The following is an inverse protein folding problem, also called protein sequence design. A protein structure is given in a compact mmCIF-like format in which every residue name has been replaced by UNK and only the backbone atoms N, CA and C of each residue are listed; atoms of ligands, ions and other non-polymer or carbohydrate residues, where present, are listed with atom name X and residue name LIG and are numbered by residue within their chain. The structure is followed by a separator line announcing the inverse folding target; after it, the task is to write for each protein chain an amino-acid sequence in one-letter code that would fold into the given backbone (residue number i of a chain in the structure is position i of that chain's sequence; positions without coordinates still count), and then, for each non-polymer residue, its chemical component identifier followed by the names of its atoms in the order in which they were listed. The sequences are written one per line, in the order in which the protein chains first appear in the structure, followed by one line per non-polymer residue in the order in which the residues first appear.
data_IF_413105981088
#
_entry.id   IF_413105981088
#
_cell.length_a   1.000
_cell.length_b   1.000
_cell.length_c   1.000
_cell.angle_alpha   90.00
_cell.angle_beta   90.00
_cell.angle_gamma   90.00
#
_symmetry.space_group_name_H-M   'P 1'
#
loop_
_entity.id
_entity.type
_entity.pdbx_description
1 polymer ?
#
# COMPACT_ATOMS: atom_id res chain seq x y z
N UNK A 1 15.21 15.91 1.86
CA UNK A 1 14.89 15.10 2.88
C UNK A 1 15.46 13.71 2.33
N UNK A 2 15.96 12.12 3.90
CA UNK A 2 16.35 11.27 2.90
C UNK A 2 15.68 10.09 3.10
N UNK A 3 15.13 9.86 1.67
CA UNK A 3 14.40 8.43 1.66
C UNK A 3 15.38 7.64 1.31
N UNK A 4 14.76 6.48 1.94
CA UNK A 4 16.02 5.24 1.81
C UNK A 4 14.83 3.87 0.87
N UNK A 5 15.56 3.64 -0.48
CA UNK A 5 14.87 2.66 -1.44
C UNK A 5 15.45 1.12 -1.18
N UNK A 6 14.80 0.46 -0.98
CA UNK A 6 14.83 -0.80 -1.17
C UNK A 6 14.48 -1.91 -1.67
N UNK A 7 14.46 -2.56 -2.56
CA UNK A 7 14.19 -4.05 -3.46
C UNK A 7 13.43 -4.98 -2.60
N UNK A 8 12.30 -5.38 -1.89
CA UNK A 8 11.96 -6.34 -1.02
C UNK A 8 11.29 -7.61 -1.56
N UNK A 9 10.85 -7.47 -2.67
CA UNK A 9 10.68 -8.70 -3.73
C UNK A 9 10.70 -8.13 -5.27
N UNK A 10 10.55 -9.50 -6.02
CA UNK A 10 10.47 -9.14 -7.71
C UNK A 10 9.37 -8.11 -7.42
N UNK A 11 10.04 -6.72 -8.32
CA UNK A 11 8.77 -5.86 -8.65
C UNK A 11 8.22 -5.30 -7.57
N UNK A 12 8.69 -5.06 -6.14
CA UNK A 12 7.85 -4.21 -5.59
C UNK A 12 9.62 -3.22 -4.36
N UNK A 13 9.17 -2.28 -4.68
CA UNK A 13 9.84 -0.94 -4.16
C UNK A 13 9.31 -0.33 -2.91
N UNK A 14 10.04 -0.20 -1.64
CA UNK A 14 9.86 -0.11 -0.45
C UNK A 14 10.51 1.09 -0.05
N UNK A 15 9.99 2.08 0.31
CA UNK A 15 10.24 3.62 0.23
C UNK A 15 10.13 3.43 1.71
N UNK A 16 11.41 3.84 2.60
CA UNK A 16 11.63 4.47 3.93
C UNK A 16 11.50 5.66 3.99
N UNK A 17 10.57 6.44 4.73
CA UNK A 17 10.89 8.16 5.16
C UNK A 17 11.34 7.96 6.75
N UNK A 18 11.68 9.06 7.01
CA UNK A 18 12.11 9.24 8.24
C UNK A 18 11.20 9.52 9.28
N UNK A 19 9.81 10.22 8.88
CA UNK A 19 8.83 10.98 9.80
C UNK A 19 7.41 10.58 8.68
N UNK A 20 6.47 10.14 10.11
CA UNK A 20 5.45 10.37 9.07
C UNK A 20 5.01 11.25 8.27
N UNK A 21 4.83 12.94 8.36
CA UNK A 21 4.99 14.01 8.01
C UNK A 21 5.56 13.68 6.31
N UNK A 22 6.97 13.15 6.59
CA UNK A 22 7.97 13.27 5.73
C UNK A 22 7.02 12.07 4.03
N UNK A 23 6.42 11.09 4.93
CA UNK A 23 5.94 10.08 4.23
C UNK A 23 4.50 10.93 3.12
N UNK A 24 3.80 11.32 4.23
CA UNK A 24 2.23 11.53 3.94
C UNK A 24 2.42 12.93 2.80
N UNK A 25 3.22 13.86 3.03
CA UNK A 25 3.66 15.07 2.28
C UNK A 25 4.53 15.03 0.90
N UNK A 26 4.97 13.24 1.06
CA UNK A 26 5.35 13.15 -0.36
C UNK A 26 4.53 12.84 -1.06
N UNK A 27 3.72 11.15 -0.63
CA UNK A 27 2.87 10.76 -1.30
C UNK A 27 1.37 10.92 -1.54
N UNK A 28 0.81 12.16 -0.75
CA UNK A 28 -0.36 12.61 -1.07
C UNK A 28 -0.84 12.82 -2.30
N UNK A 29 -0.43 13.09 -3.29
CA UNK A 29 -0.96 13.33 -4.66
C UNK A 29 -0.94 11.80 -5.51
N UNK A 30 0.12 10.57 -5.46
CA UNK A 30 -0.15 9.87 -5.60
C UNK A 30 -1.54 8.73 -5.61
N UNK A 31 -1.12 9.09 -3.72
CA UNK A 31 -2.34 8.08 -3.60
C UNK A 31 -3.82 8.94 -3.95
N UNK A 32 -3.84 9.83 -3.63
CA UNK A 32 -4.86 10.17 -4.23
C UNK A 32 -5.67 10.06 -5.85
N UNK A 33 -4.85 10.43 -6.58
CA UNK A 33 -4.73 9.97 -8.33
C UNK A 33 -5.32 8.55 -8.28
N UNK A 34 -4.73 7.76 -7.00
CA UNK A 34 -5.11 6.33 -7.03
C UNK A 34 -6.27 6.07 -6.94
N UNK A 35 -7.10 6.47 -5.82
CA UNK A 35 -7.55 5.77 -4.63
C UNK A 35 -9.23 6.65 -4.35
N UNK A 36 -8.84 8.00 -4.15
CA UNK A 36 -9.65 9.06 -3.89
C UNK A 36 -10.75 8.90 -4.78
N UNK A 37 -11.81 8.88 -4.08
CA UNK A 37 -13.17 8.93 -4.68
C UNK A 37 -13.55 10.18 -5.85
N UNK A 38 -13.21 11.19 -5.57
CA UNK A 38 -13.14 12.50 -5.97
C UNK A 38 -11.92 12.63 -6.78
N UNK A 39 -10.41 12.57 -6.38
CA UNK A 39 -9.86 12.56 -7.39
C UNK A 39 -9.08 11.33 -8.50
N UNK A 40 -9.51 10.20 -7.92
CA UNK A 40 -8.94 9.13 -8.62
C UNK A 40 -8.86 9.47 -10.45
N UNK A 41 -7.74 9.29 -10.74
CA UNK A 41 -7.64 9.16 -12.47
C UNK A 41 -7.77 11.28 -12.71
N UNK A 42 -7.87 11.79 -11.89
CA UNK A 42 -7.80 13.25 -12.35
C UNK A 42 -6.18 13.67 -12.21
N UNK A 43 -6.27 14.59 -12.84
CA UNK A 43 -4.78 16.06 -12.37
C UNK A 43 -5.22 16.88 -11.55
N UNK A 44 -4.86 16.96 -10.07
CA UNK A 44 -5.34 18.14 -9.78
C UNK A 44 -3.56 18.43 -9.21
N UNK A 45 -3.86 19.69 -8.51
CA UNK A 45 -2.78 20.87 -7.16
C UNK A 45 -3.08 20.14 -6.23
N UNK A 46 -2.08 20.32 -5.23
CA UNK A 46 -1.86 19.98 -3.73
C UNK A 46 -3.23 21.07 -3.46
N UNK A 47 -3.22 22.69 -3.76
CA UNK A 47 -3.97 23.48 -3.20
C UNK A 47 -5.60 22.81 -3.20
N UNK A 48 -5.76 22.36 -4.51
CA UNK A 48 -7.52 21.68 -4.70
C UNK A 48 -7.63 20.95 -4.10
N UNK A 49 -6.97 19.98 -3.86
CA UNK A 49 -6.98 18.53 -2.81
C UNK A 49 -7.24 19.15 -1.05
N UNK A 50 -6.35 20.08 -1.11
CA UNK A 50 -6.36 20.88 0.77
C UNK A 50 -7.66 21.46 0.72
N UNK A 51 -8.28 21.72 -0.16
CA UNK A 51 -9.47 22.79 -0.15
C UNK A 51 -10.50 21.41 -0.04
N UNK A 52 -10.59 20.92 -0.95
CA UNK A 52 -11.74 19.88 -0.82
C UNK A 52 -11.43 19.22 0.24
N UNK A 53 -10.23 18.40 1.17
CA UNK A 53 -10.05 17.76 1.96
C UNK A 53 -10.99 18.54 3.31
N UNK A 54 -10.60 19.37 3.34
CA UNK A 54 -11.30 20.59 4.79
C UNK A 54 -12.58 20.07 4.64
N UNK A 55 -13.19 20.30 3.62
CA UNK A 55 -14.46 20.25 3.52
C UNK A 55 -15.25 18.81 3.29
N UNK A 56 -14.78 17.79 3.03
CA UNK A 56 -15.27 16.59 2.67
C UNK A 56 -14.79 15.55 3.25
N UNK A 57 -13.30 15.46 4.16
CA UNK A 57 -12.45 14.45 4.80
C UNK A 57 -13.37 14.28 6.38
N UNK A 58 -13.60 13.63 7.13
CA UNK A 58 -14.00 13.41 8.28
C UNK A 58 -13.18 13.99 9.34
N UNK A 59 -12.04 13.91 9.28
CA UNK A 59 -10.63 14.97 10.26
C UNK A 59 -10.75 16.17 9.64
N UNK A 60 -11.41 16.74 8.55
CA UNK A 60 -11.78 18.07 7.84
C UNK A 60 -12.41 18.48 8.51
N UNK A 61 -13.63 18.12 8.13
CA UNK A 61 -15.16 18.19 9.01
C UNK A 61 -15.24 18.30 9.90
N UNK A 62 -14.57 17.84 11.22
CA UNK A 62 -13.86 17.88 12.58
C UNK A 62 -13.38 18.89 12.79
N UNK A 63 -12.17 18.92 12.02
CA UNK A 63 -11.32 20.15 12.72
C UNK A 63 -11.32 21.47 11.96
N UNK A 64 -12.09 21.72 10.82
CA UNK A 64 -12.08 22.72 10.04
C UNK A 64 -10.80 23.04 9.25
N UNK A 65 -9.59 21.94 9.62
CA UNK A 65 -8.52 22.09 9.02
C UNK A 65 -7.45 21.05 8.13
N UNK A 66 -6.61 21.25 7.76
CA UNK A 66 -5.89 20.01 6.50
C UNK A 66 -5.22 19.54 7.07
N UNK A 67 -5.39 18.07 8.00
CA UNK A 67 -5.00 17.08 8.91
C UNK A 67 -3.52 16.01 8.22
N UNK A 68 -4.13 16.16 6.87
CA UNK A 68 -3.96 14.84 5.91
C UNK A 68 -2.58 14.25 6.15
N UNK A 69 -1.31 15.29 6.46
CA UNK A 69 -0.20 14.58 6.76
C UNK A 69 -0.05 13.90 8.20
N UNK A 70 -0.84 13.62 9.50
CA UNK A 70 -0.63 13.07 10.05
C UNK A 70 -1.96 11.81 10.32
N UNK A 71 -2.98 11.95 9.27
CA UNK A 71 -4.00 10.52 9.21
C UNK A 71 -3.26 9.80 8.72
N UNK A 72 -2.50 9.11 7.90
CA UNK A 72 -2.01 7.83 7.75
C UNK A 72 -0.25 7.64 7.94
N UNK A 73 -0.32 6.05 8.27
CA UNK A 73 0.97 5.44 8.36
C UNK A 73 1.51 4.76 7.29
N UNK A 74 0.98 4.79 6.05
CA UNK A 74 1.49 3.94 4.98
C UNK A 74 0.91 3.92 3.58
N UNK A 75 1.32 4.02 3.22
CA UNK A 75 0.68 4.47 1.63
C UNK A 75 1.43 3.33 0.50
N UNK A 76 0.48 2.61 -0.71
CA UNK A 76 0.71 2.10 -1.41
C UNK A 76 0.35 1.90 -3.40
N UNK A 77 0.71 2.00 -4.20
CA UNK A 77 0.04 1.91 -5.86
C UNK A 77 1.25 1.20 -6.34
N UNK A 78 0.53 0.63 -7.35
CA UNK A 78 1.00 0.32 -8.77
C UNK A 78 1.92 1.17 -9.62
N UNK A 79 2.97 1.13 -10.19
CA UNK A 79 3.88 2.20 -10.91
C UNK A 79 3.04 2.74 -11.92
N UNK A 80 1.78 2.35 -12.46
CA UNK A 80 1.14 3.42 -13.58
C UNK A 80 0.57 4.49 -13.03
N UNK A 81 0.37 4.80 -11.61
CA UNK A 81 -0.10 5.69 -11.20
C UNK A 81 0.76 6.89 -11.84
N UNK A 82 2.59 6.58 -11.50
CA UNK A 82 3.44 7.76 -12.09
C UNK A 82 3.63 8.01 -13.67
N UNK A 83 2.43 7.67 -14.30
CA UNK A 83 2.66 7.94 -15.73
C UNK A 83 2.31 9.40 -15.80
N UNK A 84 1.03 9.87 -15.26
CA UNK A 84 0.95 11.72 -15.58
C UNK A 84 2.21 12.48 -14.76
N UNK A 85 2.51 11.95 -13.77
CA UNK A 85 3.53 12.58 -13.01
C UNK A 85 4.91 12.42 -14.00
N UNK A 86 5.39 11.24 -14.87
CA UNK A 86 6.05 11.23 -15.31
C UNK A 86 6.30 12.00 -16.86
N UNK A 87 4.99 11.74 -17.05
CA UNK A 87 4.87 12.85 -18.27
C UNK A 87 4.69 14.38 -18.09
N UNK A 88 4.72 14.84 -17.15
CA UNK A 88 5.08 16.33 -16.28
C UNK A 88 3.39 16.78 -16.42
N UNK A 89 2.27 16.12 -16.02
CA UNK A 89 0.95 16.62 -16.02
C UNK A 89 0.46 17.20 -14.71
N UNK A 90 0.96 16.33 -13.91
CA UNK A 90 1.12 17.41 -12.50
C UNK A 90 1.88 18.19 -12.12
N UNK A 91 2.61 18.56 -12.78
CA UNK A 91 3.37 19.95 -13.06
C UNK A 91 2.24 21.02 -12.26
N UNK A 92 3.40 22.25 -11.13
CA UNK A 92 4.90 22.13 -10.52
C UNK A 92 4.53 21.07 -9.59
N UNK A 93 5.70 19.66 -9.47
CA UNK A 93 6.19 19.06 -8.21
C UNK A 93 6.50 19.56 -7.11
N UNK A 94 6.45 19.34 -5.83
CA UNK A 94 7.06 19.97 -4.99
C UNK A 94 8.26 19.07 -5.33
N UNK A 95 9.69 19.50 -3.98
CA UNK A 95 10.68 18.76 -3.87
C UNK A 95 10.64 17.47 -3.59
N UNK A 96 9.67 17.09 -2.71
CA UNK A 96 9.78 16.09 -2.15
C UNK A 96 9.01 14.50 -3.29
N UNK A 97 7.92 15.25 -4.46
CA UNK A 97 7.14 14.64 -5.10
C UNK A 97 8.26 14.17 -6.49
N UNK A 98 9.17 15.25 -6.66
CA UNK A 98 10.36 15.31 -7.82
C UNK A 98 11.46 14.13 -7.15
N UNK A 99 11.72 13.94 -6.01
CA UNK A 99 12.40 13.29 -5.12
C UNK A 99 12.06 11.50 -5.88
N UNK A 100 10.74 11.59 -5.07
CA UNK A 100 10.15 10.38 -5.75
C UNK A 100 10.02 9.96 -6.97
N UNK A 101 9.44 10.77 -8.03
CA UNK A 101 9.68 10.68 -9.32
C UNK A 101 11.54 10.38 -9.81
N UNK A 102 12.31 10.62 -9.15
CA UNK A 102 13.48 10.70 -9.69
C UNK A 102 13.79 9.30 -9.13
N UNK A 103 13.41 8.49 -7.99
CA UNK A 103 13.61 7.26 -7.60
C UNK A 103 13.47 6.40 -7.91
N UNK A 104 11.80 6.44 -8.51
CA UNK A 104 11.41 5.73 -9.41
C UNK A 104 11.31 5.53 -10.60
N UNK A 105 11.76 6.54 -11.21
CA UNK A 105 12.04 6.18 -12.87
C UNK A 105 12.49 5.26 -13.62
N UNK A 106 14.03 4.44 -12.75
CA UNK A 106 15.06 4.14 -13.46
C UNK A 106 14.22 2.36 -13.38
N UNK A 107 13.02 2.20 -12.43
CA UNK A 107 12.28 1.01 -13.15
C UNK A 107 11.74 0.73 -14.05
N UNK A 108 12.19 -0.05 -15.23
CA UNK A 108 11.75 -0.33 -16.55
C UNK A 108 10.77 -1.66 -16.55
N UNK A 109 9.79 -2.21 -16.00
CA UNK A 109 9.17 -2.85 -15.77
C UNK A 109 7.83 -2.40 -14.75
N UNK A 110 6.63 -2.50 -14.67
CA UNK A 110 5.52 -2.56 -13.76
C UNK A 110 5.83 -3.29 -12.02
N UNK A 111 6.33 -2.11 -11.61
CA UNK A 111 6.02 -2.60 -10.12
C UNK A 111 5.26 -1.89 -9.45
N UNK A 112 5.19 -2.17 -7.92
CA UNK A 112 4.18 -1.56 -7.20
C UNK A 112 5.61 -0.80 -6.44
N UNK A 113 4.74 -0.12 -5.28
CA UNK A 113 5.39 0.88 -4.51
C UNK A 113 4.89 0.90 -3.21
N UNK A 114 5.79 1.01 -1.84
CA UNK A 114 4.99 0.76 -0.63
C UNK A 114 5.83 1.71 0.36
N UNK A 115 5.38 2.65 0.79
CA UNK A 115 5.45 4.00 1.47
C UNK A 115 5.56 3.81 3.32
N UNK A 116 6.29 3.36 3.75
CA UNK A 116 6.46 3.51 5.93
C UNK A 116 7.64 4.42 6.59
N UNK A 117 7.35 4.83 7.21
CA UNK A 117 7.94 5.65 8.12
C UNK A 117 8.59 5.29 9.10
N UNK A 118 9.79 5.40 9.85
CA UNK A 118 11.01 4.51 10.46
C UNK A 118 10.00 5.09 12.01
N UNK A 119 9.05 5.87 12.27
CA UNK A 119 8.18 5.93 13.38
C UNK A 119 6.95 4.65 13.48
N UNK A 120 7.20 3.95 12.90
CA UNK A 120 6.46 3.01 12.86
C UNK A 120 6.39 2.22 13.87
N UNK A 121 6.03 1.10 14.68
CA UNK A 121 6.39 0.01 15.20
C UNK A 121 6.98 -1.27 14.69
N UNK A 122 7.78 -1.72 14.83
CA UNK A 122 8.25 -2.89 13.81
C UNK A 122 7.63 -3.97 13.82
N UNK A 123 6.52 -4.40 14.70
CA UNK A 123 5.97 -5.23 14.17
C UNK A 123 4.48 -5.13 13.68
N UNK A 124 4.24 -3.95 13.50
CA UNK A 124 3.15 -3.11 13.00
C UNK A 124 3.66 -3.40 11.25
N UNK A 125 4.94 -2.72 11.06
CA UNK A 125 5.70 -2.66 10.10
C UNK A 125 5.67 -4.27 9.30
N UNK A 126 6.38 -5.29 10.14
CA UNK A 126 6.24 -6.27 8.87
C UNK A 126 5.23 -7.30 8.54
N UNK A 127 3.86 -7.14 9.63
CA UNK A 127 2.39 -7.33 9.24
C UNK A 127 1.86 -6.70 7.91
N UNK A 128 1.92 -5.16 8.40
CA UNK A 128 1.35 -4.09 6.94
C UNK A 128 2.68 -5.13 6.18
N UNK A 129 3.88 -4.57 5.94
CA UNK A 129 4.67 -4.95 4.97
C UNK A 129 4.34 -6.31 4.21
N UNK A 130 4.32 -7.10 4.91
CA UNK A 130 3.85 -8.59 4.33
C UNK A 130 2.18 -8.50 3.83
N UNK A 131 1.47 -7.93 4.13
CA UNK A 131 0.35 -8.00 3.62
C UNK A 131 0.61 -6.94 2.53
N UNK A 132 1.17 -6.02 2.49
CA UNK A 132 1.43 -4.69 1.45
C UNK A 132 2.63 -5.72 -0.33
N UNK A 133 3.33 -6.72 0.57
CA UNK A 133 4.22 -7.66 -0.32
C UNK A 133 2.84 -8.54 -1.21
N UNK A 134 2.12 -9.27 -0.29
CA UNK A 134 1.39 -9.81 -1.01
C UNK A 134 0.21 -9.44 -2.17
N UNK A 135 -0.51 -8.13 -1.86
CA UNK A 135 -0.97 -7.37 -2.44
C UNK A 135 0.02 -7.30 -4.09
N UNK A 136 1.09 -7.08 -4.00
CA UNK A 136 2.56 -6.42 -4.89
C UNK A 136 2.64 -7.79 -5.85
N UNK A 137 2.97 -8.98 -5.13
CA UNK A 137 2.93 -10.50 -5.90
C UNK A 137 1.55 -10.63 -6.48
N UNK A 138 0.56 -9.86 -5.55
CA UNK A 138 -1.04 -10.58 -6.75
C UNK A 138 -0.91 -10.00 -7.83
N UNK A 139 -0.55 -8.72 -8.20
CA UNK A 139 -0.58 -7.75 -9.09
C UNK A 139 0.68 -8.24 -9.95
N UNK A 140 1.66 -8.68 -9.64
CA UNK A 140 3.16 -8.54 -10.67
C UNK A 140 3.09 -9.71 -11.26
N UNK A 141 3.14 -10.85 -9.72
CA UNK A 141 3.94 -12.55 -10.27
C UNK A 141 2.51 -13.21 -10.52
N UNK A 142 2.27 -13.57 -11.70
CA UNK A 142 1.02 -14.09 -12.28
C UNK A 142 1.22 -15.67 -11.92
N UNK A 143 2.21 -16.35 -11.34
CA UNK A 143 1.73 -17.14 -10.46
C UNK A 143 1.54 -17.84 -9.76
N UNK A 144 1.99 -16.65 -8.57
CA UNK A 144 1.65 -16.33 -7.38
C UNK A 144 0.25 -16.04 -6.94
N UNK A 145 -0.60 -15.04 -7.95
CA UNK A 145 -2.02 -15.20 -8.07
C UNK A 145 -2.66 -16.14 -8.41
N UNK A 146 -2.24 -17.04 -9.40
CA UNK A 146 -2.64 -18.34 -9.73
C UNK A 146 -2.97 -19.35 -8.78
N UNK A 147 -1.65 -19.61 -7.79
CA UNK A 147 -1.62 -20.51 -6.86
C UNK A 147 -2.97 -20.28 -6.03
N UNK A 148 -2.45 -18.84 -4.95
CA UNK A 148 -3.81 -18.03 -4.10
C UNK A 148 -5.14 -18.24 -4.88
N UNK A 149 -5.13 -17.78 -5.64
CA UNK A 149 -6.56 -18.24 -6.39
C UNK A 149 -7.44 -19.18 -6.21
N UNK A 150 -6.47 -20.45 -6.55
CA UNK A 150 -6.71 -21.49 -6.41
C UNK A 150 -6.98 -22.27 -4.82
N UNK A 151 -5.96 -21.88 -4.10
CA UNK A 151 -6.36 -22.16 -2.43
C UNK A 151 -7.24 -21.55 -2.43
N UNK A 152 -8.09 -20.16 -2.59
CA UNK A 152 -9.09 -19.42 -1.51
C UNK A 152 -10.31 -20.12 -2.25
N UNK A 153 -10.25 -20.90 -3.32
CA UNK A 153 -11.64 -21.31 -4.23
C UNK A 153 -11.69 -22.82 -3.24
N UNK A 154 -10.44 -23.18 -2.90
CA UNK A 154 -10.98 -24.83 -1.65
C UNK A 154 -11.75 -24.10 -0.39
N UNK A 155 -11.89 -23.27 -0.31
CA UNK A 155 -12.44 -22.99 1.34
C UNK A 155 -13.80 -21.99 1.06
N UNK A 156 -14.77 -22.08 2.21
CA UNK A 156 -15.49 -21.12 2.40
C UNK A 156 -15.39 -19.24 3.12
N UNK A 157 -14.95 -18.60 1.83
CA UNK A 157 -14.80 -17.67 2.22
C UNK A 157 -16.02 -16.45 2.51
N UNK A 158 -16.93 -16.76 2.54
CA UNK A 158 -18.38 -15.71 2.43
C UNK A 158 -18.49 -15.04 3.31
N UNK A 159 -18.11 -15.45 4.72
CA UNK A 159 -17.89 -14.76 5.82
C UNK A 159 -17.35 -13.74 5.72
N UNK A 160 -16.14 -13.93 5.32
CA UNK A 160 -14.76 -12.80 5.31
C UNK A 160 -14.90 -11.70 4.14
N UNK A 161 -15.61 -12.31 2.94
CA UNK A 161 -15.91 -11.64 2.09
C UNK A 161 -17.23 -10.78 1.94
N UNK A 162 -18.30 -11.27 3.08
CA UNK A 162 -19.02 -10.13 3.64
C UNK A 162 -18.67 -9.01 4.59
N UNK A 163 -17.71 -9.64 5.96
CA UNK A 163 -17.23 -8.36 6.67
C UNK A 163 -16.02 -7.74 6.25
N UNK A 164 -15.39 -7.86 4.89
CA UNK A 164 -14.58 -6.73 3.40
C UNK A 164 -15.77 -5.90 3.39
N UNK A 165 -16.49 -6.59 2.18
CA UNK A 165 -17.74 -5.53 2.04
C UNK A 165 -17.99 -4.71 3.19
N UNK A 166 -18.24 -4.93 3.68
CA UNK A 166 -19.44 -4.12 5.16
C UNK A 166 -18.15 -3.13 5.91
N UNK A 167 -16.71 -3.11 5.50
CA UNK A 167 -15.85 -2.19 6.13
C UNK A 167 -15.72 -1.18 5.66
N UNK A 168 -15.43 -1.28 4.15
CA UNK A 168 -15.01 -0.35 3.15
C UNK A 168 -15.49 0.00 1.51
N UNK A 169 -16.54 -0.86 0.96
CA UNK A 169 -17.42 -0.57 -0.22
C UNK A 169 -16.33 -1.29 -0.98
N UNK A 170 -15.30 -1.86 -0.97
CA UNK A 170 -14.21 -2.32 -2.03
C UNK A 170 -15.14 -3.01 -3.13
N UNK A 171 -14.79 -2.35 -4.26
CA UNK A 171 -15.49 -2.59 -5.47
C UNK A 171 -15.09 -4.23 -5.74
N UNK A 172 -16.33 -5.14 -6.73
CA UNK A 172 -15.76 -6.85 -6.62
C UNK A 172 -14.56 -6.96 -7.21
N UNK A 173 -13.82 -6.02 -7.98
CA UNK A 173 -12.79 -6.62 -8.87
C UNK A 173 -11.18 -6.47 -7.73
N UNK A 174 -11.42 -5.84 -6.45
CA UNK A 174 -10.48 -5.88 -5.90
C UNK A 174 -10.50 -6.62 -4.99
N UNK A 175 -11.96 -7.83 -4.44
CA UNK A 175 -12.28 -8.15 -3.31
C UNK A 175 -11.31 -9.39 -3.45
N UNK A 176 -11.01 -10.59 -4.25
CA UNK A 176 -10.12 -11.04 -4.12
C UNK A 176 -8.79 -10.89 -3.69
N UNK A 177 -8.35 -9.79 -4.10
CA UNK A 177 -6.94 -9.18 -3.78
C UNK A 177 -6.54 -9.19 -2.14
N UNK A 178 -7.96 -8.40 -1.52
CA UNK A 178 -8.29 -7.92 -0.51
C UNK A 178 -8.43 -9.42 0.63
N UNK A 179 -8.99 -10.11 0.03
CA UNK A 179 -9.81 -11.47 0.77
C UNK A 179 -8.10 -12.25 0.89
N UNK A 180 -7.39 -12.47 0.03
CA UNK A 180 -6.07 -12.91 0.21
C UNK A 180 -4.82 -12.62 0.97
N UNK A 181 -4.86 -11.20 0.83
CA UNK A 181 -4.11 -10.77 1.84
C UNK A 181 -4.32 -10.35 3.39
N UNK A 182 -6.07 -10.65 3.73
CA UNK A 182 -6.17 -10.55 5.02
C UNK A 182 -5.93 -12.28 5.30
N UNK A 183 -6.93 -13.16 4.55
CA UNK A 183 -6.51 -14.36 4.63
C UNK A 183 -4.93 -15.05 5.16
N UNK A 184 -3.89 -14.19 4.90
CA UNK A 184 -2.62 -14.27 4.83
C UNK A 184 -2.06 -13.74 5.89
N UNK A 185 -2.34 -12.68 6.20
CA UNK A 185 -2.50 -11.73 7.62
C UNK A 185 -3.30 -11.22 8.30
N UNK A 186 -4.31 -11.97 9.03
CA UNK A 186 -5.60 -11.57 9.68
C UNK A 186 -5.35 -10.27 10.62
N UNK A 187 -5.67 -9.10 10.04
CA UNK A 187 -6.11 -8.30 11.05
C UNK A 187 -7.05 -8.10 12.59
N UNK A 188 -6.86 -7.84 13.57
CA UNK A 188 -7.38 -8.14 14.79
C UNK A 188 -8.73 -7.88 14.82
N UNK A 189 -9.59 -6.98 13.50
CA UNK A 189 -10.82 -6.42 12.84
C UNK A 189 -11.14 -7.92 12.35
N UNK A 190 -10.56 -8.85 11.55
CA UNK A 190 -11.02 -9.96 10.56
C UNK A 190 -10.35 -10.76 10.63
N UNK A 191 -10.02 -11.37 11.73
CA UNK A 191 -9.99 -13.09 12.70
C UNK A 191 -10.95 -14.01 12.25
N UNK A 192 -10.59 -15.14 11.42
CA UNK A 192 -11.47 -16.15 11.52
C UNK A 192 -10.38 -17.51 12.09
N UNK A 193 -11.27 -18.18 13.05
CA UNK A 193 -10.56 -19.14 13.48
C UNK A 193 -10.81 -20.30 12.39
N UNK A 194 -12.05 -20.35 11.75
CA UNK A 194 -12.26 -21.34 10.28
C UNK A 194 -11.12 -20.94 9.42
N UNK A 195 -9.97 -20.20 9.18
CA UNK A 195 -9.53 -20.04 7.73
C UNK A 195 -7.53 -20.31 8.43
N UNK A 196 -7.42 -20.77 9.06
CA UNK A 196 -5.84 -21.31 9.94
C UNK A 196 -5.09 -22.31 8.70
N UNK A 197 -5.83 -22.96 8.32
CA UNK A 197 -5.37 -24.28 7.19
C UNK A 197 -5.22 -23.48 6.17
N UNK A 198 -6.47 -22.32 5.59
CA UNK A 198 -5.84 -21.98 4.24
C UNK A 198 -4.61 -20.86 4.68
N UNK A 199 -4.46 -19.69 5.58
CA UNK A 199 -3.29 -18.54 6.08
C UNK A 199 -1.85 -20.12 6.14
N UNK A 200 -2.03 -21.10 6.28
CA UNK A 200 -0.52 -21.83 6.44
C UNK A 200 -0.20 -22.43 4.86
N UNK A 201 -1.49 -22.76 4.26
CA UNK A 201 -1.22 -22.64 2.82
C UNK A 201 -0.88 -21.15 2.23
N UNK A 202 -1.55 -20.42 2.15
CA UNK A 202 -1.32 -19.00 1.70
C UNK A 202 0.48 -18.66 2.23
N UNK A 203 0.90 -19.08 3.69
CA UNK A 203 2.28 -18.67 4.25
C UNK A 203 2.91 -19.62 3.35
N UNK A 204 3.19 -20.70 2.65
CA UNK A 204 3.82 -21.39 1.94
C UNK A 204 3.99 -20.76 0.44
N UNK A 205 2.94 -20.44 -0.19
CA UNK A 205 3.12 -19.95 -1.33
C UNK A 205 3.96 -18.56 -1.33
N UNK A 206 3.61 -18.22 -0.56
CA UNK A 206 4.06 -16.29 0.60
C UNK A 206 5.10 -16.21 0.01
N UNK A 207 5.73 -17.25 1.00
CA UNK A 207 7.06 -17.53 1.12
C UNK A 207 8.04 -17.94 0.01
N UNK A 208 7.48 -19.01 -0.82
CA UNK A 208 8.09 -19.13 -2.07
C UNK A 208 8.07 -18.22 -3.09
N UNK A 209 7.31 -17.77 -3.07
CA UNK A 209 7.08 -16.20 -4.58
C UNK A 209 7.93 -14.85 -3.62
N UNK A 210 7.62 -14.75 -2.89
CA UNK A 210 8.44 -13.24 -1.95
C UNK A 210 9.68 -13.08 -1.97
N UNK A 211 10.89 -14.30 -2.19
CA UNK A 211 12.21 -14.83 -1.88
C UNK A 211 12.60 -13.40 -1.50
N UNK A 212 12.36 -13.29 0.01
CA UNK A 212 12.81 -12.18 0.49
C UNK A 212 14.16 -12.10 0.61
N UNK A 213 14.98 -11.15 -0.01
CA UNK A 213 16.34 -11.05 -0.40
C UNK A 213 16.79 -10.45 1.39
N UNK A 214 16.99 -11.30 2.26
CA UNK A 214 17.33 -10.68 3.79
C UNK A 214 16.29 -9.01 3.99
N UNK A 215 15.49 -9.17 4.27
CA UNK A 215 14.91 -8.00 4.00
C UNK A 215 14.29 -7.12 5.45
N UNK A 216 14.36 -8.15 6.33
CA UNK A 216 14.40 -7.71 7.88
C UNK A 216 14.85 -8.29 8.50
N UNK A 217 16.36 -7.97 9.18
CA UNK A 217 16.51 -8.51 9.95
C UNK A 217 16.25 -7.28 11.48
N UNK A 218 15.43 -7.38 12.58
CA UNK A 218 15.00 -6.76 13.64
C UNK A 218 15.93 -5.91 14.25
N UNK A 219 17.48 -6.24 13.80
CA UNK A 219 18.45 -5.36 14.46
C UNK A 219 18.78 -4.00 13.22
N UNK A 220 18.30 -3.77 11.86
CA UNK A 220 18.12 -2.77 11.51
C UNK A 220 17.03 -1.90 11.82
N UNK A 221 16.85 -1.73 12.08
CA UNK A 221 15.89 -0.97 12.76
C UNK A 221 16.19 -0.37 14.63
N UNK A 222 16.87 -1.11 15.05
CA UNK A 222 17.50 -0.39 15.93
C UNK A 222 19.12 0.26 16.12
N UNK A 223 19.17 0.95 15.79
CA UNK A 223 20.47 1.85 15.65
C UNK A 223 19.69 3.90 15.79
N UNK A 224 19.42 4.33 16.73
CA UNK A 224 19.67 5.19 17.35
C UNK A 224 19.48 5.07 18.98
#
# INVERSE_FOLDING_TARGET
MKIERKKVADRIVLLTFQSRFDLTSSLLRFQEHYESPEFRGKIFTLEEYQKWYIVNSPEGQKTGKFTYYDDWNGFNFPSHVLTPFFAGDFNPLSEKEEQIVRLLRPEAYPFYTIGIHRQNKISTIIDVLNHEIAHGLFYTDVEYRKKVLAEMQSEDLSELRNKLRSLGGYHESVLDDELHAYSLRPSERVKSDKTENLKQRLERIFAEHAKLNNVIMPGEFIQK
#
